data_IF_570564421366
#
_entry.id   IF_570564421366
#
_cell.length_a   1.000
_cell.length_b   1.000
_cell.length_c   1.000
_cell.angle_alpha   90.00
_cell.angle_beta   90.00
_cell.angle_gamma   90.00
#
_symmetry.space_group_name_H-M   'P 1'
#
loop_
_entity.id
_entity.type
_entity.pdbx_description
1 polymer ?
#
# COMPACT_ATOMS: atom_id res chain seq x y z
N UNK A 1 28.10 -10.92 31.20
CA UNK A 1 26.18 -10.10 31.30
C UNK A 1 26.57 -9.67 29.84
N UNK A 2 26.66 -10.11 28.72
CA UNK A 2 26.60 -9.76 27.25
C UNK A 2 25.22 -10.22 26.54
N UNK A 3 23.92 -9.82 26.68
CA UNK A 3 23.12 -9.99 26.35
C UNK A 3 22.55 -8.56 25.27
N UNK A 4 23.82 -8.07 24.81
CA UNK A 4 24.03 -6.97 23.58
C UNK A 4 25.23 -8.11 22.23
N UNK A 5 24.61 -9.12 22.56
CA UNK A 5 25.52 -10.22 21.66
C UNK A 5 25.22 -10.41 20.01
N UNK A 6 25.77 -9.80 19.19
CA UNK A 6 25.69 -9.61 17.72
C UNK A 6 24.90 -9.60 17.01
N UNK A 7 23.94 -10.86 17.56
CA UNK A 7 22.45 -11.15 17.03
C UNK A 7 21.44 -10.06 16.40
N UNK A 8 21.45 -9.30 17.73
CA UNK A 8 20.49 -8.40 17.22
C UNK A 8 20.88 -6.55 16.53
N UNK A 9 21.84 -7.06 16.74
CA UNK A 9 22.72 -6.28 15.54
C UNK A 9 22.45 -6.52 14.27
N UNK A 10 23.03 -7.33 14.57
CA UNK A 10 23.10 -8.31 12.49
C UNK A 10 21.79 -7.76 12.00
N UNK A 11 20.50 -7.96 13.08
CA UNK A 11 19.37 -7.89 12.41
C UNK A 11 18.65 -6.11 12.57
N UNK A 12 19.35 -5.25 12.65
CA UNK A 12 19.31 -3.87 13.29
C UNK A 12 20.34 -3.12 11.39
N UNK A 13 21.15 -3.64 10.95
CA UNK A 13 21.96 -3.30 9.97
C UNK A 13 21.02 -3.17 8.55
N UNK A 14 20.14 -4.04 8.29
CA UNK A 14 19.28 -4.34 6.79
C UNK A 14 18.34 -2.84 7.06
N UNK A 15 17.74 -2.28 8.20
CA UNK A 15 17.04 -1.50 8.62
C UNK A 15 17.82 0.03 8.66
N UNK A 16 19.08 0.23 9.14
CA UNK A 16 20.03 0.90 9.62
C UNK A 16 20.30 1.60 8.29
N UNK A 17 20.95 0.35 7.50
CA UNK A 17 21.35 0.88 5.44
C UNK A 17 20.26 1.09 4.99
N UNK A 18 18.81 0.63 5.25
CA UNK A 18 17.87 1.03 4.71
C UNK A 18 17.66 2.63 5.25
N UNK A 19 17.71 3.05 6.19
CA UNK A 19 17.32 4.47 7.04
C UNK A 19 18.85 5.32 6.18
N UNK A 20 19.93 4.93 5.61
CA UNK A 20 20.47 5.87 5.46
C UNK A 20 20.44 5.97 3.70
N UNK A 21 19.64 5.38 3.12
CA UNK A 21 19.39 5.50 1.58
C UNK A 21 18.05 6.51 1.74
N UNK A 22 17.84 8.08 1.35
CA UNK A 22 16.86 8.60 1.48
C UNK A 22 15.96 7.73 0.32
N UNK A 23 16.10 7.55 -0.43
CA UNK A 23 15.33 7.25 -1.38
C UNK A 23 14.08 6.09 -0.34
N UNK A 24 14.60 5.17 0.12
CA UNK A 24 13.58 4.24 1.00
C UNK A 24 12.88 4.66 1.56
N UNK A 25 12.88 5.57 2.74
CA UNK A 25 12.04 6.52 3.63
C UNK A 25 11.22 7.47 2.87
N UNK A 26 11.49 7.55 1.94
CA UNK A 26 10.64 9.00 1.33
C UNK A 26 9.60 7.77 0.15
N UNK A 27 10.06 6.76 -0.45
CA UNK A 27 9.13 5.96 -0.98
C UNK A 27 8.11 5.54 -0.34
N UNK A 28 8.62 4.75 1.00
CA UNK A 28 7.84 4.29 2.12
C UNK A 28 6.45 5.42 2.32
N UNK A 29 6.84 6.58 2.97
CA UNK A 29 6.03 7.52 3.21
C UNK A 29 5.41 8.31 2.07
N UNK A 30 5.59 8.34 0.78
CA UNK A 30 4.70 8.54 -0.33
C UNK A 30 3.56 7.62 -0.73
N UNK A 31 4.18 5.86 -0.71
CA UNK A 31 3.62 5.09 -0.80
C UNK A 31 2.36 4.71 -0.22
N UNK A 32 2.45 5.11 1.78
CA UNK A 32 1.57 5.42 2.69
C UNK A 32 0.72 6.26 2.18
N UNK A 33 1.13 7.25 2.48
CA UNK A 33 0.06 8.22 1.78
C UNK A 33 -0.53 8.56 0.50
N UNK A 34 -0.13 8.27 -0.48
CA UNK A 34 -0.98 7.72 -1.58
C UNK A 34 -2.09 6.57 -1.57
N UNK A 35 -2.20 5.98 -0.26
CA UNK A 35 -3.05 5.05 -0.21
C UNK A 35 -4.31 5.60 1.10
N UNK A 36 -3.65 7.09 1.38
CA UNK A 36 -4.88 7.50 2.47
C UNK A 36 -5.02 8.88 1.77
N UNK A 37 -4.57 9.48 1.59
CA UNK A 37 -4.72 10.96 1.46
C UNK A 37 -4.98 11.76 -0.18
N UNK A 38 -4.01 10.32 -0.90
CA UNK A 38 -3.63 11.06 -2.25
C UNK A 38 -3.78 10.54 -3.21
N UNK A 39 -4.37 10.54 -4.51
CA UNK A 39 -4.69 9.75 -5.59
C UNK A 39 -3.32 10.03 -6.76
N UNK A 40 -2.57 10.34 -6.17
CA UNK A 40 -0.72 10.23 -6.37
C UNK A 40 -0.33 9.26 -6.43
N UNK A 41 -0.20 8.50 -7.83
CA UNK A 41 0.69 7.27 -7.05
C UNK A 41 1.92 7.54 -6.98
N UNK A 42 2.74 6.11 -6.50
CA UNK A 42 3.89 6.60 -5.93
C UNK A 42 4.60 5.64 -6.94
N UNK A 43 4.44 5.52 -7.92
CA UNK A 43 4.80 4.83 -9.02
C UNK A 43 6.38 5.60 -9.45
N UNK A 44 5.79 6.87 -9.72
CA UNK A 44 6.91 7.68 -10.49
C UNK A 44 7.82 7.66 -9.59
N UNK A 45 7.88 7.81 -8.51
CA UNK A 45 8.96 7.35 -7.37
C UNK A 45 9.89 5.90 -7.42
N UNK A 46 8.76 4.98 -7.45
CA UNK A 46 9.47 3.91 -7.50
C UNK A 46 10.43 3.95 -8.74
N UNK A 47 9.98 4.36 -10.21
CA UNK A 47 10.80 4.12 -11.30
C UNK A 47 11.89 4.57 -11.31
N UNK A 48 11.54 6.15 -11.10
CA UNK A 48 12.91 7.52 -10.66
C UNK A 48 14.19 6.39 -10.21
N UNK A 49 13.86 5.79 -8.55
CA UNK A 49 14.85 4.90 -7.80
C UNK A 49 14.99 3.40 -8.31
N UNK A 50 14.05 2.88 -9.51
CA UNK A 50 15.00 1.90 -10.44
C UNK A 50 16.10 2.43 -11.24
N UNK A 51 15.81 3.44 -12.04
CA UNK A 51 15.98 4.06 -12.90
C UNK A 51 17.84 4.57 -12.35
N UNK A 52 17.86 5.24 -10.98
CA UNK A 52 19.12 5.31 -9.93
C UNK A 52 19.57 4.29 -10.01
N UNK A 53 19.13 3.16 -9.77
CA UNK A 53 20.08 1.56 -9.88
C UNK A 53 19.89 1.33 -8.31
N UNK A 54 18.72 1.53 -7.42
CA UNK A 54 18.13 0.94 -6.13
C UNK A 54 18.15 -0.24 -6.39
N UNK A 55 17.93 -1.39 -5.30
CA UNK A 55 17.65 -3.26 -5.75
C UNK A 55 15.87 -2.73 -5.78
N UNK A 56 16.02 -3.52 -7.24
CA UNK A 56 14.60 -3.52 -6.94
C UNK A 56 13.23 -4.29 -6.44
N UNK A 57 13.90 -4.99 -6.28
CA UNK A 57 13.18 -5.95 -4.78
C UNK A 57 12.71 -5.64 -3.69
N UNK A 58 14.13 -4.81 -3.05
CA UNK A 58 14.00 -3.66 -1.49
C UNK A 58 12.73 -2.43 -2.05
N UNK A 59 13.06 -1.61 -2.97
CA UNK A 59 12.01 -0.73 -3.58
C UNK A 59 10.37 -1.35 -3.81
N UNK A 60 10.72 -2.31 -4.60
CA UNK A 60 9.12 -3.45 -4.33
C UNK A 60 8.82 -2.99 -3.05
N UNK A 61 9.12 -4.13 -2.13
CA UNK A 61 8.79 -4.30 -0.95
C UNK A 61 8.39 -3.01 0.01
N UNK A 62 9.16 -1.70 0.13
CA UNK A 62 9.08 -1.03 0.55
C UNK A 62 7.62 -0.35 0.10
N UNK A 63 7.98 0.05 -1.09
CA UNK A 63 6.09 0.63 -1.71
C UNK A 63 5.34 -0.25 -1.47
N UNK A 64 4.95 -1.44 -1.09
CA UNK A 64 3.68 -2.31 -0.79
C UNK A 64 3.97 -2.36 0.17
N UNK A 65 4.54 -2.30 1.30
CA UNK A 65 4.70 -1.96 2.69
C UNK A 65 3.85 -0.87 3.19
N UNK A 66 4.34 0.26 2.40
CA UNK A 66 3.84 1.14 2.93
C UNK A 66 2.53 1.69 2.72
N UNK A 67 2.12 1.22 1.21
CA UNK A 67 1.09 1.63 0.33
C UNK A 67 -0.32 0.45 1.15
N UNK A 68 0.01 -0.86 1.59
CA UNK A 68 -0.55 -1.79 2.27
C UNK A 68 -1.05 -1.08 3.56
N UNK A 69 -0.41 -0.40 4.54
CA UNK A 69 -0.64 0.26 5.72
C UNK A 69 -1.38 1.45 5.68
N UNK A 70 -1.04 1.82 4.49
CA UNK A 70 -2.31 3.18 4.15
C UNK A 70 -3.18 2.61 3.82
N UNK A 71 -3.79 1.38 3.46
CA UNK A 71 -4.85 0.33 3.35
C UNK A 71 -5.79 0.34 4.53
N UNK A 72 -4.53 -0.07 5.45
CA UNK A 72 -5.46 -0.70 6.90
C UNK A 72 -5.58 0.85 7.30
N UNK A 73 -4.93 2.01 7.65
CA UNK A 73 -5.85 2.97 7.64
C UNK A 73 -7.12 3.41 7.31
N UNK A 74 -7.44 3.20 5.92
CA UNK A 74 -8.29 3.62 5.08
C UNK A 74 -9.62 2.01 5.80
N UNK A 75 -9.09 1.03 5.81
CA UNK A 75 -10.01 -0.08 6.30
C UNK A 75 -10.53 0.06 7.61
N UNK A 76 -9.67 0.69 8.80
CA UNK A 76 -9.43 1.02 9.84
C UNK A 76 -11.26 1.76 10.18
N UNK A 77 -10.65 3.49 9.54
CA UNK A 77 -11.54 4.10 9.09
C UNK A 77 -13.09 3.98 8.43
N UNK A 78 -13.25 2.96 7.99
CA UNK A 78 -14.54 2.01 7.35
C UNK A 78 -15.16 1.59 8.27
N UNK A 79 -14.05 0.39 9.48
CA UNK A 79 -14.68 -0.15 10.31
C UNK A 79 -15.08 0.66 11.98
N UNK A 80 -14.28 1.98 12.31
CA UNK A 80 -14.66 2.45 13.18
C UNK A 80 -15.13 3.90 12.94
N UNK A 81 -15.31 4.31 11.74
CA UNK A 81 -15.04 5.93 11.63
C UNK A 81 -16.06 6.62 11.61
N UNK A 82 -17.17 5.84 11.06
CA UNK A 82 -18.50 6.44 10.61
C UNK A 82 -18.87 7.23 9.41
N UNK A 83 -19.62 7.93 9.04
CA UNK A 83 -19.85 8.87 7.74
C UNK A 83 -19.02 9.57 7.76
N UNK A 84 -18.45 10.48 9.13
CA UNK A 84 -18.18 11.76 9.66
C UNK A 84 -16.70 11.65 8.76
N UNK A 85 -15.83 10.60 9.08
CA UNK A 85 -14.52 10.48 8.73
C UNK A 85 -14.36 10.13 7.54
N UNK A 86 -15.44 9.54 7.09
CA UNK A 86 -15.48 8.75 5.54
C UNK A 86 -15.34 10.17 4.67
N UNK A 87 -16.22 11.25 5.28
CA UNK A 87 -16.48 12.35 3.87
C UNK A 87 -15.30 13.40 4.38
N UNK A 88 -14.87 13.41 5.14
CA UNK A 88 -14.13 14.39 5.37
C UNK A 88 -12.32 14.45 5.15
N UNK A 89 -11.94 13.31 5.56
CA UNK A 89 -10.77 12.48 5.59
C UNK A 89 -10.20 11.86 4.62
N UNK A 90 -11.13 11.27 4.07
CA UNK A 90 -11.08 10.38 2.86
C UNK A 90 -11.55 10.84 1.38
N UNK A 91 -12.68 12.28 1.49
CA UNK A 91 -12.70 12.24 0.77
C UNK A 91 -14.11 11.42 -0.81
N UNK A 92 -13.91 10.59 0.31
CA UNK A 92 -15.18 9.48 -0.98
C UNK A 92 -15.99 9.82 -0.77
N UNK A 93 -16.78 10.20 -2.27
CA UNK A 93 -18.07 10.17 -2.58
C UNK A 93 -18.53 9.41 -2.72
N UNK A 94 -19.98 9.93 -2.45
CA UNK A 94 -21.48 8.60 -2.45
C UNK A 94 -21.53 7.62 -3.83
N UNK A 95 -20.74 8.42 -5.02
CA UNK A 95 -20.77 7.84 -6.26
C UNK A 95 -19.39 6.24 -6.22
N UNK A 96 -18.43 6.69 -5.45
CA UNK A 96 -17.51 5.72 -4.89
C UNK A 96 -17.63 4.70 -4.72
N UNK A 97 -18.18 5.44 -2.94
CA UNK A 97 -18.91 4.10 -2.42
C UNK A 97 -19.84 3.28 -2.75
N UNK A 98 -20.90 3.79 -3.82
CA UNK A 98 -21.77 2.86 -4.81
C UNK A 98 -21.30 1.76 -5.25
N UNK A 99 -20.43 2.53 -6.32
CA UNK A 99 -19.25 1.19 -6.76
C UNK A 99 -18.71 0.43 -6.33
N UNK A 100 -18.30 0.49 -5.12
CA UNK A 100 -17.05 -0.24 -4.31
C UNK A 100 -18.52 -1.06 -3.96
N UNK A 101 -19.12 -0.53 -3.06
CA UNK A 101 -20.22 -1.60 -3.02
C UNK A 101 -21.08 -2.52 -3.89
N UNK A 102 -21.29 -2.09 -5.22
CA UNK A 102 -21.83 -2.86 -6.16
C UNK A 102 -20.41 -3.77 -6.76
N UNK A 103 -19.06 -3.37 -6.63
CA UNK A 103 -17.68 -4.40 -6.40
C UNK A 103 -18.23 -5.98 -5.60
N UNK A 104 -18.30 -5.25 -4.52
CA UNK A 104 -18.31 -6.70 -3.16
C UNK A 104 -19.45 -7.47 -3.69
N UNK A 105 -20.58 -6.67 -3.92
CA UNK A 105 -22.18 -7.66 -4.28
C UNK A 105 -21.89 -8.66 -5.77
N UNK A 106 -20.81 -8.19 -7.04
CA UNK A 106 -20.49 -9.00 -8.11
C UNK A 106 -19.28 -9.39 -7.54
N UNK A 107 -18.30 -9.51 -6.91
CA UNK A 107 -17.16 -9.96 -6.81
C UNK A 107 -16.78 -10.56 -5.30
N UNK A 108 -17.37 -10.53 -4.12
CA UNK A 108 -17.47 -10.83 -3.16
C UNK A 108 -15.89 -10.31 -2.32
N UNK A 109 -15.29 -10.61 -1.11
CA UNK A 109 -14.35 -10.31 -0.77
C UNK A 109 -13.06 -10.27 -2.20
N UNK A 110 -13.04 -11.10 -3.23
CA UNK A 110 -12.12 -11.25 -4.11
C UNK A 110 -11.93 -9.66 -4.29
N UNK A 111 -12.50 -8.92 -4.45
CA UNK A 111 -12.94 -7.55 -5.10
C UNK A 111 -11.55 -6.91 -4.22
N UNK A 112 -11.43 -7.15 -3.42
CA UNK A 112 -10.07 -6.44 -2.69
C UNK A 112 -8.67 -6.76 -3.53
N UNK A 113 -8.55 -7.45 -4.33
CA UNK A 113 -7.58 -7.67 -5.41
C UNK A 113 -7.26 -6.58 -6.39
N UNK A 114 -8.78 -6.24 -6.49
CA UNK A 114 -8.85 -5.05 -7.78
C UNK A 114 -8.24 -3.54 -6.37
N UNK A 115 -7.65 -3.76 -5.43
CA UNK A 115 -7.65 -2.69 -4.25
C UNK A 115 -6.52 -1.69 -5.07
N UNK A 116 -5.38 -2.11 -5.96
CA UNK A 116 -4.75 -1.66 -6.93
C UNK A 116 -5.10 -1.16 -8.00
N UNK A 117 -6.65 -0.57 -8.33
CA UNK A 117 -6.37 0.07 -9.24
C UNK A 117 -7.02 1.84 -8.97
N UNK A 118 -6.37 2.75 -9.76
CA UNK A 118 -6.56 3.87 -9.22
C UNK A 118 -8.05 4.26 -9.08
N UNK A 119 -8.45 5.48 -8.39
CA UNK A 119 -9.93 5.75 -7.80
C UNK A 119 -10.80 4.54 -7.59
N UNK A 120 -10.73 3.44 -7.49
CA UNK A 120 -11.65 2.25 -7.33
C UNK A 120 -11.33 1.60 -6.00
N UNK A 121 -9.64 1.87 -5.81
CA UNK A 121 -8.79 0.54 -5.01
C UNK A 121 -9.06 1.09 -3.41
N UNK A 122 -9.17 2.36 -2.76
CA UNK A 122 -9.10 2.41 -2.23
C UNK A 122 -11.12 3.01 -0.81
N UNK A 123 -11.56 2.99 -1.74
CA UNK A 123 -13.17 2.82 -1.54
C UNK A 123 -13.48 1.70 -1.67
N UNK A 124 -13.36 0.35 -2.34
CA UNK A 124 -13.12 -0.92 -2.02
C UNK A 124 -12.29 -1.04 -0.67
N UNK A 125 -11.11 -0.36 -0.54
CA UNK A 125 -10.43 -0.67 1.19
C UNK A 125 -11.72 -0.14 2.39
N UNK A 126 -12.05 0.62 1.85
CA UNK A 126 -12.82 1.41 3.08
C UNK A 126 -14.46 0.73 3.63
N UNK A 127 -15.11 0.29 2.13
CA UNK A 127 -16.16 -0.50 2.53
C UNK A 127 -15.75 -1.77 2.99
N UNK A 128 -14.65 -2.71 2.77
CA UNK A 128 -14.35 -3.61 3.11
C UNK A 128 -13.87 -3.47 4.82
N UNK A 129 -13.82 -2.26 5.48
CA UNK A 129 -13.72 -1.90 6.76
C UNK A 129 -15.25 -1.97 7.20
N UNK A 130 -16.36 -1.54 6.61
CA UNK A 130 -17.28 -1.25 7.20
C UNK A 130 -17.91 -2.44 7.05
N UNK A 131 -18.08 -3.34 6.15
CA UNK A 131 -18.66 -5.13 5.70
C UNK A 131 -18.14 -5.72 6.71
N UNK A 132 -17.17 -5.02 7.58
CA UNK A 132 -16.45 -5.83 9.13
C UNK A 132 -15.22 -7.41 7.86
N UNK A 133 -14.57 -7.22 6.91
CA UNK A 133 -14.12 -7.84 6.66
C UNK A 133 -13.00 -8.58 8.05
N UNK A 134 -12.48 -9.75 7.93
CA UNK A 134 -11.44 -10.29 8.68
C UNK A 134 -10.00 -9.60 8.19
N UNK A 135 -9.44 -8.43 8.97
CA UNK A 135 -8.17 -7.65 9.05
C UNK A 135 -7.01 -8.17 8.20
N UNK A 136 -6.97 -9.91 8.49
CA UNK A 136 -6.19 -11.03 8.03
C UNK A 136 -6.33 -11.29 6.39
N UNK A 137 -7.94 -11.24 5.92
CA UNK A 137 -8.10 -11.87 4.48
C UNK A 137 -7.83 -10.39 3.75
N UNK A 138 -8.23 -9.44 4.80
CA UNK A 138 -8.30 -8.04 4.00
C UNK A 138 -6.49 -7.91 3.65
N UNK A 139 -5.94 -7.98 4.44
CA UNK A 139 -4.17 -7.55 4.32
C UNK A 139 -3.73 -8.18 3.73
N UNK A 140 -4.08 -10.03 3.29
CA UNK A 140 -3.51 -10.40 2.35
C UNK A 140 -3.94 -10.32 0.85
N UNK A 141 -4.97 -9.66 0.57
CA UNK A 141 -5.59 -9.40 -0.54
C UNK A 141 -5.32 -8.23 -0.93
N UNK A 142 -5.43 -7.56 -0.33
CA UNK A 142 -4.58 -6.31 -0.80
C UNK A 142 -3.08 -6.07 -1.09
N UNK A 143 -2.75 -7.19 -0.04
CA UNK A 143 -0.95 -7.13 -0.07
C UNK A 143 -0.61 -7.66 -1.39
N UNK A 144 -1.14 -8.61 -1.83
CA UNK A 144 -1.03 -9.11 -2.83
C UNK A 144 -1.38 -8.33 -4.45
N UNK A 145 -2.24 -7.87 -3.94
CA UNK A 145 -3.06 -6.90 -5.30
C UNK A 145 -1.71 -5.69 -5.35
N UNK A 146 -1.04 -5.14 -4.46
CA UNK A 146 -0.27 -3.78 -4.42
C UNK A 146 0.90 -4.30 -4.82
N UNK A 147 1.49 -5.50 -4.15
CA UNK A 147 2.79 -5.79 -4.76
C UNK A 147 2.66 -6.45 -6.29
N UNK A 148 1.53 -7.33 -6.64
CA UNK A 148 1.51 -7.21 -8.19
C UNK A 148 1.68 -6.32 -9.52
N UNK A 149 1.21 -5.13 -9.16
CA UNK A 149 1.06 -3.85 -9.46
C UNK A 149 2.67 -3.38 -9.00
N UNK A 150 2.90 -3.14 -7.80
CA UNK A 150 4.81 -2.20 -8.07
C UNK A 150 5.75 -3.35 -8.55
N UNK A 151 5.31 -4.82 -8.62
CA UNK A 151 6.18 -5.76 -9.54
C UNK A 151 6.12 -5.99 -11.14
N UNK A 152 4.82 -5.47 -11.32
CA UNK A 152 4.58 -5.00 -12.88
C UNK A 152 5.19 -3.90 -13.10
N UNK A 153 5.17 -2.92 -12.29
CA UNK A 153 5.81 -1.74 -13.10
C UNK A 153 7.51 -1.30 -12.55
N UNK A 154 8.13 -2.44 -12.03
CA UNK A 154 9.12 -2.26 -11.90
C UNK A 154 9.80 -3.31 -13.04
N UNK A 155 9.06 -4.62 -13.61
CA UNK A 155 9.65 -5.58 -14.27
C UNK A 155 9.59 -4.25 -15.82
N UNK A 156 8.52 -3.87 -15.89
CA UNK A 156 8.20 -2.90 -17.09
C UNK A 156 9.22 -1.82 -17.12
N UNK A 157 9.63 -1.03 -16.10
CA UNK A 157 11.04 -0.03 -16.27
C UNK A 157 12.14 -1.24 -16.66
N UNK A 158 12.41 -2.35 -15.86
CA UNK A 158 13.90 -3.12 -16.41
C UNK A 158 13.60 -2.91 -17.61
N UNK A 159 12.70 -3.48 -18.71
CA UNK A 159 12.44 -4.00 -19.99
C UNK A 159 12.53 -2.73 -20.73
N UNK A 160 12.44 -1.42 -20.57
CA UNK A 160 12.45 0.05 -20.73
C UNK A 160 13.76 0.94 -20.65
N UNK A 161 14.78 -0.07 -19.72
CA UNK A 161 16.05 0.52 -19.25
C UNK A 161 16.99 -0.39 -19.84
N UNK A 162 17.14 -1.46 -20.17
CA UNK A 162 17.48 -2.39 -20.67
C UNK A 162 17.66 -2.80 -22.27
#
# INVERSE_FOLDING_TARGET
>A
VDLFDNGFLTYLVPLVDWLKQPGYPALFLLSFLASTLLPLGSEWLLVLMLVKGYDPATSVLTATVGNSLGACTTWLAGRYGGDWLMGRLFRINEQQRQQAEAWYQRYGILSLLFSWLPVVGDPLCLVGGLLKIRFTIFLLLVGVGKLARYAAVAWLTARMAG
#
